data_IF_076730395497
#
_entry.id   IF_076730395497
#
_cell.length_a   1.000
_cell.length_b   1.000
_cell.length_c   1.000
_cell.angle_alpha   90.00
_cell.angle_beta   90.00
_cell.angle_gamma   90.00
#
_symmetry.space_group_name_H-M   'P 1'
#
loop_
_entity.id
_entity.type
_entity.pdbx_description
1 polymer ?
#
# COMPACT_ATOMS: atom_id res chain seq x y z
N UNK A 1 -20.11 30.28 20.27
CA UNK A 1 -20.38 30.14 18.60
C UNK A 1 -19.57 29.68 17.72
N UNK A 2 -19.35 28.49 17.00
CA UNK A 2 -18.44 28.21 16.46
C UNK A 2 -17.77 28.96 15.26
N UNK A 3 -18.47 30.25 14.86
CA UNK A 3 -17.81 31.26 14.19
C UNK A 3 -17.22 32.22 15.08
N UNK A 4 -16.99 32.54 16.62
CA UNK A 4 -16.45 33.55 17.09
C UNK A 4 -15.11 32.47 17.35
N UNK A 5 -14.94 31.02 17.74
CA UNK A 5 -14.04 30.37 17.59
C UNK A 5 -12.76 30.18 16.54
N UNK A 6 -13.67 30.39 15.27
CA UNK A 6 -12.65 31.09 13.90
C UNK A 6 -12.01 31.86 13.74
N UNK A 7 -12.50 32.98 14.16
CA UNK A 7 -11.67 34.53 14.40
C UNK A 7 -10.76 34.48 15.77
N UNK A 8 -10.72 33.76 16.23
CA UNK A 8 -9.85 33.57 17.83
C UNK A 8 -8.35 32.67 17.01
N UNK A 9 -8.14 31.91 16.02
CA UNK A 9 -7.76 31.00 15.42
C UNK A 9 -6.80 31.65 14.77
N UNK A 10 -5.85 32.00 15.26
CA UNK A 10 -4.68 32.13 14.48
C UNK A 10 -4.38 30.74 13.27
N UNK A 11 -4.33 31.80 11.86
CA UNK A 11 -4.57 30.93 10.26
C UNK A 11 -3.11 30.03 10.71
N UNK A 12 -2.93 28.73 10.45
CA UNK A 12 -2.05 28.56 10.72
C UNK A 12 -1.13 28.52 9.01
N UNK A 13 0.30 28.94 10.06
CA UNK A 13 1.23 29.09 8.89
C UNK A 13 1.15 28.41 7.47
N UNK A 14 0.91 29.00 6.45
CA UNK A 14 1.16 28.12 4.88
C UNK A 14 2.54 27.57 5.04
N UNK A 15 2.37 26.49 6.10
CA UNK A 15 3.32 25.04 5.57
C UNK A 15 3.39 25.02 3.66
N UNK A 16 4.15 24.76 3.16
CA UNK A 16 4.10 23.86 1.80
C UNK A 16 3.86 22.23 2.05
N UNK A 17 3.01 22.25 1.46
CA UNK A 17 2.42 20.92 1.22
C UNK A 17 3.71 20.04 0.78
N UNK A 18 4.52 19.80 2.05
CA UNK A 18 5.60 18.80 1.82
C UNK A 18 5.49 17.43 2.27
N UNK A 19 6.23 16.21 1.44
CA UNK A 19 6.08 15.04 1.25
C UNK A 19 5.96 14.27 2.83
N UNK A 20 6.62 15.34 3.96
CA UNK A 20 6.80 15.19 5.25
C UNK A 20 5.55 15.11 5.73
N UNK A 21 4.87 15.79 5.60
CA UNK A 21 3.29 15.94 6.50
C UNK A 21 2.19 15.05 5.90
N UNK A 22 2.56 14.60 5.04
CA UNK A 22 1.47 13.21 3.87
C UNK A 22 2.56 12.54 4.71
N UNK A 23 4.15 12.00 4.70
CA UNK A 23 4.34 10.67 5.52
C UNK A 23 4.23 10.72 7.23
N UNK A 24 3.97 12.03 7.62
CA UNK A 24 3.65 11.47 9.05
C UNK A 24 2.12 10.24 9.26
N UNK A 25 1.22 10.86 8.44
CA UNK A 25 -0.21 9.82 8.20
C UNK A 25 0.38 8.05 8.35
N UNK A 26 1.32 7.96 7.87
CA UNK A 26 2.04 6.55 7.61
C UNK A 26 2.82 6.28 9.14
N UNK A 27 3.40 7.17 9.48
CA UNK A 27 4.11 6.82 10.86
C UNK A 27 3.75 6.06 12.17
N UNK A 28 2.22 6.10 12.38
CA UNK A 28 1.40 5.34 13.24
C UNK A 28 1.76 3.82 12.49
N UNK A 29 1.47 3.14 11.55
CA UNK A 29 1.54 2.63 10.98
C UNK A 29 2.95 1.57 10.83
N UNK A 30 4.24 2.05 11.37
CA UNK A 30 5.21 1.59 11.12
C UNK A 30 5.25 -0.18 11.15
N UNK A 31 4.68 -0.78 11.83
CA UNK A 31 4.95 -1.69 12.40
C UNK A 31 4.29 -2.79 11.38
N UNK A 32 3.11 -2.31 10.57
CA UNK A 32 2.35 -2.90 9.34
C UNK A 32 3.42 -2.84 8.32
N UNK A 33 3.84 -1.46 8.12
CA UNK A 33 4.76 -1.46 6.92
C UNK A 33 6.48 -2.11 7.24
N UNK A 34 6.48 -2.68 8.37
CA UNK A 34 7.96 -3.76 8.10
C UNK A 34 7.18 -5.08 8.18
N UNK A 35 6.24 -5.62 8.19
CA UNK A 35 5.29 -6.78 8.71
C UNK A 35 5.16 -7.02 7.05
N UNK A 36 4.81 -5.52 6.22
CA UNK A 36 4.68 -5.51 4.05
C UNK A 36 5.84 -5.96 4.48
N UNK A 37 7.05 -5.37 4.13
CA UNK A 37 8.77 -5.32 3.92
C UNK A 37 9.32 -6.98 4.11
N UNK A 38 8.85 -7.54 5.28
CA UNK A 38 9.00 -8.93 5.37
C UNK A 38 8.28 -9.69 4.54
N UNK A 39 6.95 -9.71 4.15
CA UNK A 39 6.04 -10.19 3.48
C UNK A 39 6.95 -10.24 2.30
N UNK A 40 6.85 -8.98 1.43
CA UNK A 40 7.29 -8.69 0.20
C UNK A 40 9.00 -9.56 -0.08
N UNK A 41 9.86 -9.33 0.84
CA UNK A 41 11.23 -9.92 0.75
C UNK A 41 10.86 -12.17 0.82
N UNK A 42 10.23 -12.26 1.36
CA UNK A 42 9.97 -13.48 1.75
C UNK A 42 9.03 -13.93 -0.16
N UNK A 43 8.11 -13.35 -0.27
CA UNK A 43 7.15 -13.26 -1.47
C UNK A 43 7.94 -12.83 -2.90
N UNK A 44 9.70 -12.45 -2.73
CA UNK A 44 10.56 -12.22 -3.61
C UNK A 44 11.28 -13.50 -3.97
N UNK A 45 11.64 -13.99 -2.37
CA UNK A 45 12.60 -15.53 -2.57
C UNK A 45 11.58 -16.55 -2.99
N UNK A 46 10.19 -16.64 -2.67
CA UNK A 46 9.34 -17.38 -3.37
C UNK A 46 9.24 -17.17 -4.97
N UNK A 47 9.44 -16.02 -5.36
CA UNK A 47 9.22 -16.24 -6.99
C UNK A 47 10.46 -16.10 -7.58
N UNK A 48 11.76 -16.14 -7.10
CA UNK A 48 12.85 -16.44 -7.54
C UNK A 48 13.08 -17.94 -7.37
N UNK A 49 12.46 -19.02 -6.20
CA UNK A 49 12.39 -20.38 -6.63
C UNK A 49 11.88 -21.24 -7.84
N UNK A 50 11.07 -20.44 -8.23
CA UNK A 50 10.14 -20.91 -9.48
C UNK A 50 10.83 -21.30 -10.64
N UNK A 51 12.19 -20.27 -11.66
CA UNK A 51 12.95 -20.49 -11.99
C UNK A 51 13.87 -21.23 -11.94
N UNK A 52 14.06 -21.79 -10.83
CA UNK A 52 15.69 -22.54 -10.57
C UNK A 52 14.65 -24.10 -10.15
N UNK A 53 13.31 -24.08 -9.96
CA UNK A 53 12.32 -25.48 -9.92
C UNK A 53 12.30 -25.79 -11.67
N UNK A 54 11.79 -24.94 -12.30
CA UNK A 54 11.32 -24.84 -13.64
C UNK A 54 12.90 -25.42 -14.71
N UNK A 55 13.86 -25.29 -14.18
CA UNK A 55 15.18 -25.65 -14.59
C UNK A 55 15.48 -27.31 -14.04
N UNK A 56 15.51 -27.18 -13.02
CA UNK A 56 15.66 -28.97 -12.40
C UNK A 56 14.38 -29.59 -13.29
N UNK A 57 13.48 -28.88 -13.52
CA UNK A 57 12.32 -29.89 -14.34
C UNK A 57 12.65 -30.42 -15.73
N UNK A 58 13.54 -29.20 -16.21
CA UNK A 58 13.99 -29.80 -17.46
C UNK A 58 14.97 -30.14 -17.95
N UNK A 59 16.32 -30.02 -16.77
CA UNK A 59 17.47 -30.31 -17.00
C UNK A 59 17.31 -32.25 -16.73
N UNK A 60 17.05 -32.12 -15.14
CA UNK A 60 16.83 -33.54 -14.02
C UNK A 60 15.59 -34.28 -14.36
N UNK A 61 14.45 -33.99 -14.78
CA UNK A 61 13.04 -34.41 -14.82
C UNK A 61 12.68 -34.48 -16.62
N UNK A 62 12.67 -33.91 -17.37
CA UNK A 62 12.38 -33.92 -18.93
C UNK A 62 13.76 -34.98 -19.58
N UNK A 63 14.69 -34.38 -19.65
CA UNK A 63 15.90 -34.65 -20.18
C UNK A 63 15.95 -36.15 -19.73
N UNK A 64 15.94 -36.46 -19.06
CA UNK A 64 16.37 -37.77 -18.13
C UNK A 64 14.92 -38.89 -18.07
N UNK A 65 14.02 -38.32 -18.71
CA UNK A 65 12.82 -39.09 -18.73
C UNK A 65 12.10 -39.55 -17.21
N UNK A 66 12.19 -39.11 -16.33
CA UNK A 66 12.43 -39.52 -14.93
C UNK A 66 10.91 -39.04 -14.61
N UNK A 67 10.24 -39.30 -14.92
CA UNK A 67 8.15 -39.39 -14.44
C UNK A 67 8.29 -38.96 -13.17
N UNK A 68 8.75 -39.82 -12.18
CA UNK A 68 8.72 -39.67 -10.91
C UNK A 68 9.28 -38.29 -9.90
N UNK A 69 10.42 -38.04 -10.94
CA UNK A 69 10.92 -36.83 -10.06
C UNK A 69 9.91 -35.94 -10.99
N UNK A 70 9.62 -35.52 -11.99
CA UNK A 70 8.73 -34.48 -12.25
C UNK A 70 7.40 -34.33 -11.62
N UNK A 71 6.85 -35.88 -11.09
CA UNK A 71 5.84 -35.23 -9.77
C UNK A 71 6.05 -34.57 -8.89
N UNK A 72 7.44 -35.25 -8.66
CA UNK A 72 7.90 -34.27 -6.97
C UNK A 72 7.90 -32.66 -7.34
N UNK A 73 8.53 -32.19 -8.59
CA UNK A 73 9.32 -30.68 -8.90
C UNK A 73 7.28 -30.27 -8.89
N UNK A 74 7.07 -30.54 -9.71
CA UNK A 74 5.35 -30.22 -10.27
C UNK A 74 4.59 -30.09 -8.27
N UNK A 75 4.53 -31.20 -7.79
CA UNK A 75 4.19 -30.50 -6.48
C UNK A 75 4.49 -29.52 -5.71
N UNK A 76 5.97 -29.43 -5.76
CA UNK A 76 6.69 -28.55 -5.14
C UNK A 76 6.37 -27.23 -5.89
N UNK A 77 6.26 -27.21 -6.95
CA UNK A 77 5.91 -25.41 -7.43
C UNK A 77 4.71 -25.49 -7.33
N UNK A 78 3.78 -26.52 -7.28
CA UNK A 78 2.11 -25.87 -6.38
C UNK A 78 2.21 -25.80 -5.16
N UNK A 79 3.17 -25.95 -3.72
CA UNK A 79 3.38 -25.62 -2.72
C UNK A 79 3.82 -24.11 -2.87
N UNK A 80 4.98 -23.87 -3.80
CA UNK A 80 5.56 -22.65 -3.78
C UNK A 80 4.51 -21.63 -4.46
N UNK A 81 3.30 -21.91 -5.52
CA UNK A 81 2.46 -21.07 -5.63
C UNK A 81 1.37 -20.86 -4.77
N UNK A 82 0.77 -22.06 -3.63
CA UNK A 82 0.04 -22.10 -2.74
C UNK A 82 0.64 -20.73 -1.72
N UNK A 83 1.83 -21.09 -1.81
CA UNK A 83 2.60 -20.13 -0.72
C UNK A 83 2.39 -18.48 -0.95
N UNK A 84 2.63 -18.43 -2.67
CA UNK A 84 2.71 -17.10 -2.77
C UNK A 84 1.12 -16.24 -2.69
N UNK A 85 0.41 -16.79 -2.91
CA UNK A 85 -1.32 -16.25 -2.77
C UNK A 85 -1.52 -16.13 -1.21
N UNK A 86 -1.11 -17.15 -0.45
CA UNK A 86 -1.28 -17.01 1.00
C UNK A 86 -0.66 -15.37 1.55
N UNK A 87 0.87 -15.51 0.79
CA UNK A 87 1.97 -13.84 0.77
C UNK A 87 1.20 -13.04 0.66
N UNK A 88 0.11 -12.98 -0.79
CA UNK A 88 -0.31 -12.23 -1.37
C UNK A 88 -1.82 -11.65 -0.84
N UNK A 89 -2.53 -12.68 -0.18
CA UNK A 89 -3.46 -12.02 0.66
C UNK A 89 -3.18 -11.81 1.75
N UNK A 90 -2.31 -11.86 2.80
CA UNK A 90 -2.19 -11.33 3.08
C UNK A 90 -1.42 -10.03 3.26
N UNK A 91 -0.57 -9.51 2.46
CA UNK A 91 -0.51 -8.21 1.70
C UNK A 91 -1.16 -7.26 1.45
N UNK A 92 -2.50 -7.72 0.89
CA UNK A 92 -4.03 -7.11 0.38
C UNK A 92 -4.44 -6.93 1.92
N UNK A 93 -4.49 -7.69 2.57
CA UNK A 93 -5.64 -7.47 3.82
C UNK A 93 -4.61 -6.50 4.73
N UNK A 94 -3.28 -6.36 4.86
CA UNK A 94 -2.82 -5.44 5.78
C UNK A 94 -2.86 -3.94 4.92
N UNK A 95 -2.47 -4.13 3.61
CA UNK A 95 -2.73 -2.61 2.91
C UNK A 95 -4.17 -1.80 3.04
N UNK A 96 -4.91 -3.02 3.25
CA UNK A 96 -6.83 -2.74 3.34
C UNK A 96 -6.58 -2.13 4.85
N UNK A 97 -6.25 -2.36 5.63
CA UNK A 97 -6.53 -2.26 7.21
C UNK A 97 -5.89 -0.53 7.05
N UNK A 98 -4.59 -0.50 6.68
CA UNK A 98 -3.63 0.54 7.07
C UNK A 98 -4.46 1.78 6.18
N UNK A 99 -4.70 1.62 5.12
CA UNK A 99 -5.41 2.26 3.79
C UNK A 99 -6.94 3.01 4.27
N UNK A 100 -8.40 2.30 4.87
CA UNK A 100 -8.52 2.48 4.98
C UNK A 100 -8.48 3.34 6.62
N UNK A 101 -7.60 2.58 7.66
CA UNK A 101 -7.53 4.04 8.54
C UNK A 101 -7.06 5.28 8.46
N UNK A 102 -6.18 5.42 7.39
CA UNK A 102 -5.75 6.77 6.80
C UNK A 102 -6.56 7.61 6.29
N UNK A 103 -7.44 6.31 5.21
CA UNK A 103 -8.50 7.29 5.09
C UNK A 103 -9.95 7.90 5.66
N UNK A 104 -10.25 7.12 7.18
CA UNK A 104 -10.80 7.55 8.19
C UNK A 104 -10.21 8.77 8.82
N UNK A 105 -8.81 8.82 8.66
CA UNK A 105 -8.07 9.71 9.81
C UNK A 105 -8.23 10.94 8.71
N UNK A 106 -7.86 11.23 7.44
CA UNK A 106 -7.90 12.28 6.92
C UNK A 106 -9.19 12.84 6.62
N UNK A 107 -10.50 12.21 6.39
CA UNK A 107 -11.75 12.61 6.24
C UNK A 107 -12.65 12.90 7.60
N UNK A 108 -11.96 12.50 8.80
CA UNK A 108 -12.74 12.91 9.93
C UNK A 108 -12.05 14.50 10.21
N UNK A 109 -10.54 14.42 10.46
CA UNK A 109 -9.83 15.48 9.98
C UNK A 109 -9.74 17.06 9.45
N UNK A 110 -10.80 16.63 8.07
CA UNK A 110 -11.10 17.08 6.82
C UNK A 110 -12.96 17.67 7.12
N UNK A 111 -13.72 16.93 7.77
CA UNK A 111 -15.02 17.02 7.94
C UNK A 111 -15.25 18.07 9.75
N UNK A 112 -14.09 17.98 10.27
CA UNK A 112 -13.90 18.70 12.16
C UNK A 112 -13.28 20.01 11.67
N UNK A 113 -12.37 20.17 10.58
CA UNK A 113 -12.29 21.61 10.31
C UNK A 113 -13.79 22.33 9.52
N UNK A 114 -14.15 21.51 8.81
CA UNK A 114 -15.50 21.98 7.39
C UNK A 114 -16.30 22.60 8.42
N UNK A 115 -16.36 21.76 9.28
CA UNK A 115 -17.80 22.04 10.72
C UNK A 115 -17.55 23.53 11.54
N UNK A 116 -16.42 23.69 11.87
CA UNK A 116 -15.64 24.75 12.70
C UNK A 116 -15.99 26.17 11.91
N UNK A 117 -16.32 26.23 10.37
CA UNK A 117 -16.36 27.08 9.28
C UNK A 117 -17.45 27.67 9.27
N UNK A 118 -17.52 29.40 9.17
CA UNK A 118 -18.06 30.40 9.71
C UNK A 118 -19.49 30.23 8.53
N UNK A 119 -20.62 30.51 8.60
CA UNK A 119 -21.69 30.16 7.20
C UNK A 119 -21.63 30.68 6.15
N UNK A 120 -20.86 32.00 5.94
CA UNK A 120 -19.78 32.76 5.22
C UNK A 120 -19.56 31.67 4.38
N UNK A 121 -18.56 31.21 4.92
CA UNK A 121 -17.75 30.61 3.93
C UNK A 121 -18.99 29.39 2.82
N UNK A 122 -19.67 28.84 3.26
CA UNK A 122 -20.39 28.13 2.65
C UNK A 122 -21.38 28.49 1.62
N UNK A 123 -21.89 30.13 1.47
CA UNK A 123 -22.40 30.57 0.79
C UNK A 123 -21.56 30.97 -0.64
N UNK A 124 -20.08 30.68 -0.34
CA UNK A 124 -19.29 30.97 -1.67
C UNK A 124 -18.62 29.77 -2.29
N UNK A 125 -19.12 28.49 -1.82
CA UNK A 125 -18.65 27.11 -2.01
C UNK A 125 -19.78 26.33 -2.67
N UNK A 126 -19.46 25.28 -3.87
CA UNK A 126 -20.76 24.62 -4.13
C UNK A 126 -20.86 23.18 -3.53
N UNK A 127 -21.68 22.35 -3.23
CA UNK A 127 -21.18 20.86 -2.50
C UNK A 127 -20.29 20.56 -3.60
N UNK A 128 -20.32 20.62 -4.61
CA UNK A 128 -19.29 20.22 -5.52
C UNK A 128 -17.92 19.87 -5.34
N UNK A 129 -17.78 21.21 -4.64
CA UNK A 129 -16.07 21.11 -3.83
C UNK A 129 -15.72 20.67 -2.86
N UNK A 130 -16.85 20.27 -1.83
CA UNK A 130 -16.60 19.49 -0.85
C UNK A 130 -16.28 17.88 -1.39
N UNK A 131 -17.23 17.28 -2.37
CA UNK A 131 -17.01 16.27 -3.01
C UNK A 131 -15.73 15.68 -3.56
N UNK A 132 -15.36 17.11 -4.47
CA UNK A 132 -14.41 16.82 -4.75
C UNK A 132 -12.86 16.99 -3.94
N UNK A 133 -13.00 17.80 -2.71
CA UNK A 133 -11.94 17.63 -1.16
C UNK A 133 -11.84 16.28 -1.35
N UNK A 134 -12.51 15.57 -0.79
CA UNK A 134 -13.15 14.21 -0.36
C UNK A 134 -12.52 13.30 -1.46
N UNK A 135 -12.88 12.81 -2.31
CA UNK A 135 -12.19 12.53 -3.34
C UNK A 135 -10.48 12.77 -3.83
N UNK A 136 -10.40 13.79 -3.48
CA UNK A 136 -8.65 14.13 -3.42
C UNK A 136 -8.06 13.42 -2.20
N UNK A 137 -8.79 13.86 -0.62
CA UNK A 137 -7.84 12.89 0.00
C UNK A 137 -8.39 11.33 0.05
N UNK A 138 -8.99 10.97 -0.55
CA UNK A 138 -8.78 9.63 -0.91
C UNK A 138 -7.83 8.79 -2.28
N UNK A 139 -7.60 9.70 -2.91
CA UNK A 139 -6.20 9.99 -4.20
C UNK A 139 -5.10 9.75 -3.23
N UNK A 140 -5.41 10.58 -2.73
CA UNK A 140 -3.97 11.23 -1.98
C UNK A 140 -3.59 9.92 -1.28
N UNK A 141 -4.70 9.72 -0.11
CA UNK A 141 -4.28 8.15 0.82
C UNK A 141 -4.04 6.70 -0.36
N UNK A 142 -5.18 6.13 -1.70
CA UNK A 142 -4.62 5.46 -2.35
C UNK A 142 -2.89 5.78 -2.87
N UNK A 143 -2.44 6.79 -2.84
CA UNK A 143 -1.12 6.63 -3.96
C UNK A 143 -0.02 6.58 -2.58
N UNK A 144 -0.28 7.03 -1.70
CA UNK A 144 0.42 6.88 -0.66
C UNK A 144 0.75 5.32 -0.15
N UNK A 145 -0.79 4.73 0.35
CA UNK A 145 -0.81 3.15 1.16
C UNK A 145 0.03 1.97 -0.17
N UNK A 146 -1.24 2.21 -1.30
CA UNK A 146 -0.77 1.13 -2.42
C UNK A 146 0.31 1.36 -3.24
N UNK A 147 -0.14 2.63 -4.29
CA UNK A 147 0.70 2.53 -5.07
C UNK A 147 1.69 3.27 -4.54
N UNK A 148 2.78 3.90 -4.10
CA UNK A 148 3.71 4.49 -3.64
C UNK A 148 5.09 3.02 -3.04
N UNK A 149 3.87 2.61 -2.35
CA UNK A 149 4.22 1.22 -1.78
C UNK A 149 5.27 0.32 -2.23
N UNK A 150 3.95 -0.30 -3.42
CA UNK A 150 4.32 -1.49 -3.89
C UNK A 150 5.21 -0.74 -5.42
N UNK A 151 5.16 0.29 -5.97
CA UNK A 151 6.25 0.33 -6.43
C UNK A 151 7.83 0.72 -6.15
N UNK A 152 7.97 0.94 -4.95
CA UNK A 152 8.75 0.83 -4.08
C UNK A 152 9.53 -0.31 -3.90
N UNK A 153 8.93 -1.23 -3.69
CA UNK A 153 8.75 -2.22 -3.19
C UNK A 153 9.58 -3.33 -4.61
N UNK A 154 8.66 -3.24 -5.86
CA UNK A 154 8.84 -3.68 -7.21
C UNK A 154 10.05 -3.05 -7.62
N UNK A 155 10.24 -2.15 -7.18
CA UNK A 155 12.14 -1.37 -7.61
C UNK A 155 13.02 -2.90 -6.69
N UNK A 156 12.64 -2.89 -5.27
CA UNK A 156 13.87 -4.15 -4.70
C UNK A 156 14.00 -5.49 -5.87
N UNK A 157 12.49 -5.79 -5.18
CA UNK A 157 12.70 -6.77 -6.36
C UNK A 157 12.80 -7.08 -7.55
N UNK A 158 12.48 -6.24 -7.93
CA UNK A 158 13.50 -6.11 -9.56
C UNK A 158 15.35 -6.28 -9.98
N UNK A 159 15.54 -5.03 -8.63
CA UNK A 159 16.85 -5.03 -8.26
C UNK A 159 17.63 -6.45 -7.95
N UNK A 160 17.35 -7.12 -7.38
CA UNK A 160 17.23 -8.60 -6.46
C UNK A 160 17.24 -9.56 -7.97
N UNK A 161 16.26 -9.46 -8.99
CA UNK A 161 16.30 -10.62 -10.17
C UNK A 161 17.38 -10.13 -10.98
N UNK A 162 17.71 -8.78 -11.28
CA UNK A 162 18.72 -8.48 -12.11
C UNK A 162 20.15 -8.56 -11.74
N UNK A 163 19.97 -8.87 -10.39
CA UNK A 163 21.79 -9.22 -9.65
C UNK A 163 22.05 -10.39 -9.49
N UNK A 164 20.72 -11.32 -9.92
CA UNK A 164 20.93 -13.12 -9.95
C UNK A 164 21.19 -13.55 -11.20
#
# INVERSE_FOLDING_TARGET
NPTEIFYKLTPPKEEKLTIKYILSYLTPYKKQLLLLFSMLLIGSCLTLIFPFLTQNLIDKGVNKKDLSFIGIILLAQLGVFLGSIIIEIIRNWIMLYIGTKISISIISDFLKKLLQLPIKFFDTKMMGDFNQRIQDNERIEHFLTSQSLLTFFSIITFSVFFGV
#
